data_IF_840568637366
#
_entry.id   IF_840568637366
#
_cell.length_a   1.000
_cell.length_b   1.000
_cell.length_c   1.000
_cell.angle_alpha   90.00
_cell.angle_beta   90.00
_cell.angle_gamma   90.00
#
_symmetry.space_group_name_H-M   'P 1'
#
loop_
_entity.id
_entity.type
_entity.pdbx_description
1 polymer ?
#
# COMPACT_ATOMS: atom_id res chain seq x y z
N UNK A 1 2.75 -6.52 11.62
CA UNK A 1 1.30 -5.27 11.27
C UNK A 1 2.45 -4.71 10.18
N UNK A 2 1.19 -4.36 8.85
CA UNK A 2 1.78 -4.00 7.65
C UNK A 2 1.24 -2.42 7.76
N UNK A 3 2.65 -1.55 7.03
CA UNK A 3 2.38 -0.27 7.18
C UNK A 3 2.89 0.01 5.43
N UNK A 4 2.18 1.54 5.58
CA UNK A 4 3.35 2.23 4.08
C UNK A 4 4.04 1.62 3.33
N UNK A 5 5.73 1.80 4.47
CA UNK A 5 6.73 1.35 3.81
C UNK A 5 6.68 -0.01 3.51
N UNK A 6 6.29 -1.28 4.91
CA UNK A 6 6.61 -2.25 4.06
C UNK A 6 5.57 -2.35 2.87
N UNK A 7 4.42 -1.90 2.85
CA UNK A 7 4.06 -2.30 1.32
C UNK A 7 4.86 -1.71 0.19
N UNK A 8 5.32 -0.35 0.51
CA UNK A 8 6.08 -0.29 -1.12
C UNK A 8 7.50 -1.15 -1.13
N UNK A 9 8.02 -1.47 0.04
CA UNK A 9 9.41 -2.23 -0.37
C UNK A 9 9.30 -3.57 -0.66
N UNK A 10 7.98 -3.70 -0.56
CA UNK A 10 7.54 -4.97 -0.93
C UNK A 10 7.44 -5.20 -3.00
N UNK A 11 7.61 -4.13 -3.63
CA UNK A 11 7.56 -3.71 -4.99
C UNK A 11 9.05 -3.85 -5.36
N UNK A 12 9.77 -3.28 -4.34
CA UNK A 12 11.09 -2.72 -4.93
C UNK A 12 11.61 -4.66 -5.01
N UNK A 13 12.74 -4.43 -5.60
CA UNK A 13 13.19 -4.29 -6.89
C UNK A 13 12.75 -3.99 -8.23
N UNK A 14 11.57 -4.63 -8.18
CA UNK A 14 10.24 -4.20 -9.71
C UNK A 14 10.30 -2.79 -10.17
N UNK A 15 10.00 -2.35 -8.68
CA UNK A 15 9.60 -0.64 -8.81
C UNK A 15 11.13 -0.43 -8.40
N UNK A 16 11.01 1.15 -8.45
CA UNK A 16 12.45 2.10 -7.82
C UNK A 16 11.29 2.76 -7.01
N UNK A 17 12.21 3.27 -5.62
CA UNK A 17 11.69 3.40 -4.16
C UNK A 17 10.34 4.46 -4.91
N UNK A 18 10.54 5.54 -5.54
CA UNK A 18 9.83 6.68 -6.15
C UNK A 18 8.59 6.22 -6.71
N UNK A 19 8.73 5.41 -7.72
CA UNK A 19 7.67 4.90 -8.31
C UNK A 19 6.75 3.51 -7.38
N UNK A 20 7.53 2.71 -6.80
CA UNK A 20 6.97 1.60 -5.72
C UNK A 20 6.03 2.70 -4.44
N UNK A 21 6.23 3.83 -4.03
CA UNK A 21 5.47 4.70 -3.28
C UNK A 21 4.51 5.33 -3.49
N UNK A 22 4.57 5.57 -4.92
CA UNK A 22 3.82 6.50 -5.62
C UNK A 22 2.44 4.95 -6.17
N UNK A 23 2.66 4.15 -6.17
CA UNK A 23 1.68 3.21 -6.60
C UNK A 23 1.13 2.83 -5.32
N UNK A 24 1.69 2.28 -4.49
CA UNK A 24 0.94 2.30 -3.25
C UNK A 24 0.08 2.92 -2.97
N UNK A 25 0.62 3.98 -3.20
CA UNK A 25 -0.43 5.54 -2.31
C UNK A 25 -1.80 5.88 -3.26
N UNK A 26 -1.21 5.82 -4.57
CA UNK A 26 -2.36 5.48 -5.48
C UNK A 26 -3.10 4.31 -4.86
N UNK A 27 -3.13 3.01 -5.15
CA UNK A 27 -4.04 2.02 -4.92
C UNK A 27 -4.69 2.38 -3.56
N UNK A 28 -3.76 2.94 -2.46
CA UNK A 28 -4.64 3.55 -0.91
C UNK A 28 -5.81 4.49 -1.22
N UNK A 29 -5.48 5.56 -2.32
CA UNK A 29 -5.94 6.50 -2.38
C UNK A 29 -7.16 6.05 -2.99
N UNK A 30 -7.28 5.07 -3.64
CA UNK A 30 -8.23 4.58 -4.82
C UNK A 30 -9.36 3.80 -4.39
N UNK A 31 -8.78 2.65 -3.62
CA UNK A 31 -9.32 1.92 -3.18
C UNK A 31 -9.92 2.14 -1.89
N UNK A 32 -9.47 2.63 -0.84
CA UNK A 32 -9.73 3.00 0.34
C UNK A 32 -9.48 4.40 0.92
N UNK A 33 -9.70 4.92 0.36
CA UNK A 33 -9.96 6.67 0.09
C UNK A 33 -8.68 7.27 1.45
N UNK A 34 -7.89 6.69 1.03
CA UNK A 34 -6.61 7.51 2.06
C UNK A 34 -6.19 8.25 1.77
N UNK A 35 -5.99 9.43 2.49
CA UNK A 35 -5.28 10.60 1.90
C UNK A 35 -3.68 9.98 2.47
N UNK A 36 -2.44 11.07 1.80
CA UNK A 36 -1.65 11.22 2.30
C UNK A 36 -1.29 11.01 3.42
N UNK A 37 -2.06 12.37 3.86
CA UNK A 37 -1.69 12.52 5.74
C UNK A 37 -2.86 11.50 6.53
N UNK A 38 -3.26 10.49 6.12
CA UNK A 38 -3.68 9.23 6.27
C UNK A 38 -2.82 8.44 6.09
N UNK A 39 -2.38 8.57 5.58
CA UNK A 39 -1.00 7.21 5.18
C UNK A 39 0.20 7.72 6.13
N UNK A 40 0.44 8.69 5.88
CA UNK A 40 1.72 9.06 7.15
C UNK A 40 1.27 8.91 8.53
N UNK A 41 0.00 8.86 9.03
CA UNK A 41 -0.39 8.85 9.99
C UNK A 41 -0.54 7.57 10.63
N UNK A 42 -0.64 6.32 9.64
CA UNK A 42 -0.52 5.02 9.88
C UNK A 42 -1.85 4.27 9.80
N UNK A 43 -2.77 4.97 9.04
CA UNK A 43 -4.47 4.42 9.16
C UNK A 43 -4.13 3.49 8.13
N UNK A 44 -3.04 2.82 7.37
CA UNK A 44 -3.20 1.66 6.71
C UNK A 44 -3.64 0.64 7.46
N UNK A 45 -2.85 1.30 8.85
CA UNK A 45 -3.17 -0.06 10.34
C UNK A 45 -4.44 -0.25 10.38
N UNK A 46 -4.91 0.55 10.29
CA UNK A 46 -6.77 0.55 10.71
C UNK A 46 -7.65 -0.20 9.68
N UNK A 47 -6.95 -0.59 8.52
CA UNK A 47 -7.96 -1.54 7.64
C UNK A 47 -8.13 -2.91 8.30
N UNK A 48 -9.37 -3.18 7.87
CA UNK A 48 -9.91 -4.65 8.61
C UNK A 48 -9.27 -5.71 7.88
N UNK A 49 -9.45 -6.72 8.88
CA UNK A 49 -8.38 -7.93 8.07
C UNK A 49 -8.97 -7.96 6.58
N UNK A 50 -10.41 -7.89 6.57
CA UNK A 50 -10.60 -8.31 4.62
C UNK A 50 -10.07 -7.25 4.19
N UNK A 51 -9.89 -6.26 4.44
CA UNK A 51 -9.79 -5.26 3.69
C UNK A 51 -8.09 -5.39 3.60
N UNK A 52 -7.55 -5.68 4.60
CA UNK A 52 -5.91 -5.98 4.65
C UNK A 52 -5.62 -7.51 3.48
N UNK A 53 -6.43 -8.02 3.62
CA UNK A 53 -5.92 -9.52 2.72
C UNK A 53 -6.42 -8.72 1.01
N UNK A 54 -7.43 -8.08 1.27
CA UNK A 54 -7.77 -7.54 -0.18
C UNK A 54 -6.20 -6.72 -0.74
N UNK A 55 -5.83 -6.20 0.29
CA UNK A 55 -4.84 -5.18 -0.48
C UNK A 55 -3.40 -6.22 -0.61
N UNK A 56 -3.58 -7.23 0.32
CA UNK A 56 -2.24 -8.17 -0.41
C UNK A 56 -2.46 -8.85 -1.52
N UNK A 57 -3.72 -9.28 -2.07
CA UNK A 57 -3.87 -9.71 -3.26
C UNK A 57 -3.77 -8.18 -4.28
N UNK A 58 -3.75 -6.99 -3.93
CA UNK A 58 -3.42 -5.99 -4.92
C UNK A 58 -1.91 -6.20 -5.18
N UNK A 59 -1.42 -6.27 -3.85
CA UNK A 59 0.59 -6.06 -4.23
C UNK A 59 0.71 -7.27 -4.84
N UNK A 60 0.55 -8.51 -4.50
CA UNK A 60 0.62 -9.49 -5.32
C UNK A 60 0.71 -9.92 -6.66
N UNK A 61 -0.45 -8.79 -7.60
CA UNK A 61 -0.58 -8.70 -8.65
C UNK A 61 0.51 -7.56 -9.59
N UNK A 62 1.01 -6.70 -8.18
CA UNK A 62 1.84 -5.79 -8.81
C UNK A 62 3.14 -5.81 -8.78
N UNK A 63 3.34 -7.25 -8.31
CA UNK A 63 4.79 -7.79 -8.45
C UNK A 63 4.92 -8.90 -9.17
N UNK A 64 4.03 -8.98 -9.75
CA UNK A 64 4.35 -10.22 -11.07
C UNK A 64 5.02 -9.54 -11.75
#
# INVERSE_FOLDING_TARGET
>A
MKNYRELWEKLTPLYDETEAKAVVRTVLEVRYGLTLTDILCGKVNDLSAEEGRSLEKIMQRLRQ
#
